data_IF_385277265968
#
_entry.id   IF_385277265968
#
_cell.length_a   1.000
_cell.length_b   1.000
_cell.length_c   1.000
_cell.angle_alpha   90.00
_cell.angle_beta   90.00
_cell.angle_gamma   90.00
#
_symmetry.space_group_name_H-M   'P 1'
#
loop_
_entity.id
_entity.type
_entity.pdbx_description
1 polymer ?
#
# COMPACT_ATOMS: atom_id res chain seq x y z
N UNK A 1 16.75 14.32 -11.10
CA UNK A 1 17.02 12.60 -10.80
C UNK A 1 17.11 11.73 -11.92
N UNK A 2 18.23 10.83 -11.80
CA UNK A 2 18.91 9.48 -12.37
C UNK A 2 17.54 8.61 -12.05
N UNK A 3 16.94 7.42 -12.77
CA UNK A 3 16.30 6.43 -12.32
C UNK A 3 16.64 5.78 -11.36
N UNK A 4 17.90 5.72 -10.54
CA UNK A 4 18.64 5.02 -9.33
C UNK A 4 18.00 5.95 -8.46
N UNK A 5 17.25 7.01 -8.21
CA UNK A 5 16.37 7.72 -7.10
C UNK A 5 15.20 7.58 -6.99
N UNK A 6 14.85 6.54 -7.60
CA UNK A 6 13.02 6.50 -7.37
C UNK A 6 12.76 5.83 -6.36
N UNK A 7 12.06 6.08 -5.23
CA UNK A 7 11.23 5.85 -4.36
C UNK A 7 10.06 4.91 -4.58
N UNK A 8 10.24 3.38 -4.17
CA UNK A 8 9.68 2.05 -4.22
C UNK A 8 8.77 2.06 -3.09
N UNK A 9 9.39 2.42 -2.15
CA UNK A 9 8.50 2.20 -0.48
C UNK A 9 8.76 3.60 0.49
N UNK A 10 7.23 3.83 1.15
CA UNK A 10 7.72 4.66 1.81
C UNK A 10 7.04 3.56 3.31
N UNK A 11 7.90 3.88 4.85
CA UNK A 11 7.69 3.29 6.02
C UNK A 11 7.76 4.09 6.61
N UNK A 12 6.85 3.76 8.00
CA UNK A 12 6.31 4.51 9.31
C UNK A 12 7.53 3.82 9.98
N UNK A 13 8.31 4.45 10.41
CA UNK A 13 9.43 3.72 11.42
C UNK A 13 8.92 5.04 12.86
N UNK A 14 9.03 4.19 14.01
CA UNK A 14 9.04 4.65 15.30
C UNK A 14 10.52 4.93 15.86
N UNK A 15 10.90 5.63 16.80
CA UNK A 15 12.17 6.03 16.71
C UNK A 15 13.26 4.80 17.43
N UNK A 16 12.43 3.83 17.62
CA UNK A 16 13.43 2.57 18.30
C UNK A 16 13.32 1.79 16.79
N UNK A 17 12.55 1.48 15.97
CA UNK A 17 12.67 0.83 14.93
C UNK A 17 13.97 1.18 14.01
N UNK A 18 13.63 2.94 13.96
CA UNK A 18 15.07 3.58 13.32
C UNK A 18 16.33 2.97 13.92
N UNK A 19 16.22 3.06 15.76
CA UNK A 19 17.54 2.82 16.32
C UNK A 19 17.98 0.97 15.76
N UNK A 20 16.44 0.32 15.80
CA UNK A 20 16.37 -1.39 15.39
C UNK A 20 17.51 -1.25 14.13
N UNK A 21 17.04 -1.09 13.02
CA UNK A 21 17.40 -0.88 12.01
C UNK A 21 18.70 -0.38 11.47
N UNK A 22 19.00 0.64 12.53
CA UNK A 22 20.39 1.05 12.50
C UNK A 22 20.81 1.69 10.94
N UNK A 23 21.95 1.56 10.57
CA UNK A 23 22.64 2.20 9.26
C UNK A 23 22.47 1.87 7.80
N UNK A 24 21.58 0.86 7.69
CA UNK A 24 20.82 -0.05 6.76
C UNK A 24 19.55 1.17 5.80
N UNK A 25 19.50 1.79 7.10
CA UNK A 25 18.40 3.13 6.25
C UNK A 25 19.09 4.13 5.58
N UNK A 26 19.31 4.30 4.36
CA UNK A 26 20.14 4.56 3.20
C UNK A 26 19.39 6.25 3.37
N UNK A 27 18.13 6.46 3.56
CA UNK A 27 17.56 7.79 4.29
C UNK A 27 16.33 7.71 4.95
N UNK A 28 16.63 8.29 6.24
CA UNK A 28 15.30 8.43 7.40
C UNK A 28 15.29 10.28 7.35
N UNK A 29 13.76 10.34 7.53
CA UNK A 29 13.19 11.98 7.40
C UNK A 29 12.22 12.06 8.35
N UNK A 30 12.96 12.29 9.66
CA UNK A 30 12.10 12.69 10.82
C UNK A 30 10.32 13.20 10.40
N UNK A 31 9.41 13.34 10.81
CA UNK A 31 8.17 13.63 10.73
C UNK A 31 7.97 14.05 12.31
N UNK A 32 7.85 15.40 12.12
CA UNK A 32 7.83 16.18 13.44
C UNK A 32 6.28 16.61 13.64
N UNK A 33 5.79 17.63 13.87
CA UNK A 33 4.31 17.87 14.76
C UNK A 33 3.73 18.27 12.65
N UNK A 34 3.54 16.73 12.49
CA UNK A 34 2.13 16.83 11.55
C UNK A 34 0.82 16.29 11.52
N UNK A 35 0.09 17.97 12.10
CA UNK A 35 -1.16 17.40 12.44
C UNK A 35 -1.95 17.16 11.50
N UNK A 36 -1.74 16.93 10.00
CA UNK A 36 -2.57 16.71 8.82
C UNK A 36 -2.07 14.65 8.55
N UNK A 37 -0.86 14.12 9.76
CA UNK A 37 -0.82 13.37 9.43
C UNK A 37 -1.76 12.00 9.72
N UNK A 38 -2.38 12.16 10.07
CA UNK A 38 -3.67 10.94 10.77
C UNK A 38 -4.43 11.34 9.69
N UNK A 39 -4.65 12.19 8.51
CA UNK A 39 -5.41 12.69 7.60
C UNK A 39 -5.02 11.73 6.07
N UNK A 40 -3.73 12.07 6.03
CA UNK A 40 -2.66 10.80 5.05
C UNK A 40 -2.56 9.73 5.42
N UNK A 41 -2.95 8.86 6.65
CA UNK A 41 -2.88 7.53 6.77
C UNK A 41 -4.45 6.94 6.90
N UNK A 42 -5.27 7.73 6.85
CA UNK A 42 -7.04 7.31 6.45
C UNK A 42 -7.27 7.66 5.22
N UNK A 43 -6.01 8.43 3.99
CA UNK A 43 -6.21 8.36 2.81
C UNK A 43 -5.97 6.92 2.51
N UNK A 44 -4.90 6.64 2.88
CA UNK A 44 -3.91 5.44 2.28
C UNK A 44 -4.64 4.64 2.68
N UNK A 45 -5.61 4.13 4.04
CA UNK A 45 -6.16 2.73 4.25
C UNK A 45 -7.40 3.13 3.03
N UNK A 46 -8.07 4.42 2.88
CA UNK A 46 -9.37 4.27 1.84
C UNK A 46 -8.71 4.18 0.55
N UNK A 47 -7.32 4.11 -0.10
CA UNK A 47 -7.15 3.79 -1.25
C UNK A 47 -7.10 2.24 -1.05
N UNK A 48 -5.96 1.79 -0.36
CA UNK A 48 -6.11 0.28 -0.21
C UNK A 48 -7.34 -0.47 -0.16
N UNK A 49 -8.42 -0.18 0.74
CA UNK A 49 -9.59 -0.78 0.72
C UNK A 49 -10.67 -0.59 -0.64
N UNK A 50 -10.61 0.60 -1.56
CA UNK A 50 -10.83 1.03 -2.54
C UNK A 50 -10.44 -0.40 -3.71
N UNK A 51 -8.82 -0.34 -3.31
CA UNK A 51 -8.23 -1.35 -4.49
C UNK A 51 -8.57 -3.11 -4.43
N UNK A 52 -8.47 -3.20 -2.85
CA UNK A 52 -9.22 -4.73 -3.07
C UNK A 52 -10.41 -4.90 -2.87
N UNK A 53 -11.22 -4.01 -2.70
CA UNK A 53 -13.10 -4.19 -3.35
C UNK A 53 -13.19 -4.16 -5.24
N UNK A 54 -12.14 -3.51 -5.52
CA UNK A 54 -12.43 -3.48 -7.01
C UNK A 54 -11.69 -5.12 -7.45
N UNK A 55 -10.34 -4.92 -7.04
CA UNK A 55 -9.93 -6.61 -7.30
C UNK A 55 -10.84 -7.80 -6.89
N UNK A 56 -11.76 -7.70 -5.98
CA UNK A 56 -12.55 -8.91 -5.69
C UNK A 56 -13.79 -8.70 -6.21
N UNK A 57 -14.48 -7.86 -6.58
CA UNK A 57 -15.29 -7.65 -7.42
C UNK A 57 -14.84 -8.22 -9.07
N UNK A 58 -14.12 -8.25 -9.69
CA UNK A 58 -12.83 -8.88 -11.01
C UNK A 58 -12.84 -9.94 -10.68
N UNK A 59 -12.96 -10.58 -9.47
CA UNK A 59 -12.40 -11.97 -9.61
C UNK A 59 -13.73 -12.51 -9.05
N UNK A 60 -14.63 -12.00 -8.87
CA UNK A 60 -16.04 -12.49 -8.15
C UNK A 60 -16.89 -12.61 -9.74
N UNK A 61 -16.46 -11.80 -10.71
CA UNK A 61 -17.40 -11.72 -12.26
C UNK A 61 -16.29 -12.49 -13.18
N UNK A 62 -15.01 -13.03 -12.86
CA UNK A 62 -14.79 -13.89 -13.72
C UNK A 62 -14.89 -15.42 -13.19
N UNK A 63 -15.14 -15.65 -12.16
CA UNK A 63 -15.51 -16.83 -11.09
C UNK A 63 -17.23 -16.81 -11.70
N UNK A 64 -17.97 -16.13 -11.86
CA UNK A 64 -19.69 -16.56 -12.44
C UNK A 64 -19.23 -16.61 -14.28
N UNK A 65 -18.54 -16.16 -14.66
CA UNK A 65 -18.40 -16.43 -16.03
C UNK A 65 -17.50 -18.39 -16.14
N UNK A 66 -16.77 -18.25 -15.52
CA UNK A 66 -16.20 -19.79 -15.37
C UNK A 66 -17.28 -20.79 -15.30
N UNK A 67 -18.18 -20.44 -13.76
CA UNK A 67 -19.65 -21.19 -13.66
C UNK A 67 -20.17 -21.58 -14.77
N UNK A 68 -20.48 -20.64 -15.60
CA UNK A 68 -21.73 -20.36 -17.31
C UNK A 68 -21.44 -21.32 -18.19
N UNK A 69 -19.92 -20.88 -18.40
CA UNK A 69 -18.99 -21.42 -19.41
C UNK A 69 -19.16 -23.27 -19.35
N UNK A 70 -19.28 -23.72 -17.90
CA UNK A 70 -19.32 -25.07 -17.39
C UNK A 70 -20.54 -25.99 -17.23
N UNK A 71 -21.21 -24.93 -17.13
CA UNK A 71 -22.85 -25.63 -17.16
C UNK A 71 -23.38 -25.89 -18.65
N UNK A 72 -22.90 -25.11 -19.55
CA UNK A 72 -23.52 -24.99 -21.01
C UNK A 72 -22.92 -26.10 -21.37
N UNK A 73 -22.15 -26.88 -20.98
CA UNK A 73 -21.45 -28.74 -21.78
C UNK A 73 -22.14 -29.87 -21.03
#
# INVERSE_FOLDING_TARGET
MSDSDRIVAIGLLTQRDVFALGYDLSRVYPIDDAPCFGALLGAIDDADRAFHREHDARQSLADQQIKVATQAR
#
